data_IF_859768473752
#
_entry.id   IF_859768473752
#
_cell.length_a   1.000
_cell.length_b   1.000
_cell.length_c   1.000
_cell.angle_alpha   90.00
_cell.angle_beta   90.00
_cell.angle_gamma   90.00
#
_symmetry.space_group_name_H-M   'P 1'
#
loop_
_entity.id
_entity.type
_entity.pdbx_description
1 polymer ?
#
# COMPACT_ATOMS: atom_id res chain seq x y z
N UNK A 1 -48.73 38.86 -34.19
CA UNK A 1 -49.14 39.00 -32.60
C UNK A 1 -47.70 37.72 -31.74
N UNK A 2 -47.45 37.05 -32.56
CA UNK A 2 -46.85 35.45 -31.95
C UNK A 2 -45.58 35.36 -32.35
N UNK A 3 -44.53 36.85 -32.38
CA UNK A 3 -43.39 36.20 -32.20
C UNK A 3 -42.95 36.71 -31.05
N UNK A 4 -43.00 37.66 -30.24
CA UNK A 4 -42.63 38.21 -29.25
C UNK A 4 -42.70 37.45 -27.78
N UNK A 5 -43.56 36.31 -28.10
CA UNK A 5 -43.83 35.27 -26.91
C UNK A 5 -42.21 34.44 -27.14
N UNK A 6 -42.07 33.75 -28.13
CA UNK A 6 -41.03 32.89 -27.89
C UNK A 6 -39.66 33.79 -27.31
N UNK A 7 -39.31 34.36 -27.08
CA UNK A 7 -37.92 34.70 -26.94
C UNK A 7 -37.81 35.23 -25.06
N UNK A 8 -38.91 35.60 -24.61
CA UNK A 8 -39.39 35.32 -23.28
C UNK A 8 -39.08 33.83 -22.33
N UNK A 9 -39.14 32.99 -22.57
CA UNK A 9 -39.47 31.86 -22.69
C UNK A 9 -37.78 30.76 -22.43
N UNK A 10 -36.73 31.24 -23.35
CA UNK A 10 -35.45 31.43 -23.02
C UNK A 10 -34.71 31.71 -22.28
N UNK A 11 -35.17 32.82 -21.70
CA UNK A 11 -34.29 33.71 -20.51
C UNK A 11 -34.97 33.48 -18.73
N UNK A 12 -35.79 32.47 -18.95
CA UNK A 12 -36.43 32.22 -17.76
C UNK A 12 -35.85 31.35 -17.04
N UNK A 13 -35.78 30.81 -17.91
CA UNK A 13 -35.16 28.89 -17.25
C UNK A 13 -33.79 28.53 -16.99
N UNK A 14 -33.28 29.87 -17.15
CA UNK A 14 -31.42 29.85 -16.82
C UNK A 14 -31.18 30.32 -15.22
N UNK A 15 -32.01 30.41 -14.47
CA UNK A 15 -32.45 30.64 -13.41
C UNK A 15 -32.65 29.39 -12.14
N UNK A 16 -32.58 28.35 -12.70
CA UNK A 16 -33.14 26.89 -12.35
C UNK A 16 -31.93 26.46 -11.43
N UNK A 17 -31.98 26.88 -10.31
CA UNK A 17 -31.16 25.79 -9.36
C UNK A 17 -30.56 24.25 -9.75
N UNK A 18 -28.84 25.16 -9.89
CA UNK A 18 -27.87 24.22 -9.59
C UNK A 18 -27.13 24.67 -8.65
N UNK A 19 -27.82 24.42 -7.53
CA UNK A 19 -26.80 24.58 -5.87
C UNK A 19 -26.12 23.03 -5.99
N UNK A 20 -25.31 22.62 -6.71
CA UNK A 20 -24.17 22.15 -6.94
C UNK A 20 -23.54 22.20 -5.45
N UNK A 21 -24.45 21.83 -4.29
CA UNK A 21 -23.37 21.70 -3.27
C UNK A 21 -22.36 20.66 -3.57
N UNK A 22 -21.41 21.06 -3.72
CA UNK A 22 -20.09 20.54 -4.02
C UNK A 22 -19.76 20.11 -2.50
N UNK A 23 -20.29 19.00 -1.79
CA UNK A 23 -19.72 18.63 -0.78
C UNK A 23 -17.84 18.45 -0.92
N UNK A 24 -17.64 19.68 -0.11
CA UNK A 24 -15.88 19.91 -0.24
C UNK A 24 -16.67 18.79 0.88
N UNK A 25 -15.62 17.82 0.91
CA UNK A 25 -15.04 17.15 1.82
C UNK A 25 -13.82 18.03 2.07
N UNK A 26 -13.41 18.41 3.23
CA UNK A 26 -12.77 18.72 4.01
C UNK A 26 -11.82 17.69 4.09
N UNK A 27 -10.47 18.21 3.59
CA UNK A 27 -9.74 17.28 3.77
C UNK A 27 -9.67 16.85 5.40
N UNK A 28 -9.19 16.00 5.96
CA UNK A 28 -9.52 15.02 7.37
C UNK A 28 -8.72 16.33 8.01
N UNK A 29 -9.10 16.46 8.96
CA UNK A 29 -8.58 17.99 10.09
C UNK A 29 -7.31 16.81 10.39
N UNK A 30 -6.06 17.59 9.98
CA UNK A 30 -4.69 16.72 10.90
C UNK A 30 -4.62 18.21 11.89
N UNK A 31 -4.67 17.12 13.45
CA UNK A 31 -4.01 17.99 14.08
C UNK A 31 -2.65 17.25 15.23
N UNK A 32 -1.72 18.01 15.83
CA UNK A 32 -0.32 17.61 16.35
C UNK A 32 -1.53 16.66 17.76
N UNK A 33 -2.12 16.47 18.05
CA UNK A 33 -2.80 15.83 19.04
C UNK A 33 -2.92 14.89 18.85
N UNK A 34 -3.81 14.51 17.35
CA UNK A 34 -4.17 13.57 16.56
C UNK A 34 -3.24 12.60 16.07
N UNK A 35 -1.81 13.06 15.44
CA UNK A 35 -0.76 12.78 15.47
C UNK A 35 -0.04 12.01 16.27
N UNK A 36 0.28 12.87 17.65
CA UNK A 36 0.89 12.51 19.00
C UNK A 36 -0.21 10.97 19.24
N UNK A 37 -1.19 11.26 19.50
CA UNK A 37 -1.93 9.96 20.07
C UNK A 37 -2.01 8.97 19.05
N UNK A 38 -1.83 8.47 18.14
CA UNK A 38 -1.80 7.88 16.73
C UNK A 38 0.12 7.28 17.20
N UNK A 39 0.67 8.19 17.18
CA UNK A 39 2.15 7.72 17.71
C UNK A 39 2.35 6.78 19.23
N UNK A 40 1.54 7.33 20.10
CA UNK A 40 1.71 6.54 21.18
C UNK A 40 1.18 5.39 21.25
N UNK A 41 0.08 5.28 20.19
CA UNK A 41 -0.60 3.91 20.15
C UNK A 41 0.16 2.95 19.12
N UNK A 42 0.74 3.65 18.23
CA UNK A 42 1.60 2.74 17.12
C UNK A 42 3.04 2.41 18.50
N UNK A 43 3.72 2.94 19.30
CA UNK A 43 4.33 2.40 19.98
C UNK A 43 3.80 1.05 20.66
N UNK A 44 2.70 1.48 21.76
CA UNK A 44 1.96 0.50 22.29
C UNK A 44 1.87 -0.79 21.37
N UNK A 45 0.93 -0.81 20.40
CA UNK A 45 0.80 -2.00 19.73
C UNK A 45 1.89 -2.15 19.26
N UNK A 46 3.44 -1.67 18.69
CA UNK A 46 4.39 -2.52 18.44
C UNK A 46 4.90 -3.24 19.70
N UNK A 47 5.23 -2.55 20.80
CA UNK A 47 5.23 -3.68 21.84
C UNK A 47 4.54 -4.74 21.81
N UNK A 48 3.10 -4.34 21.92
CA UNK A 48 2.53 -5.85 22.15
C UNK A 48 2.84 -7.26 21.13
N UNK A 49 3.19 -6.86 20.13
CA UNK A 49 3.57 -7.65 18.65
C UNK A 49 4.67 -8.24 18.90
N UNK A 50 5.09 -7.49 19.44
CA UNK A 50 7.10 -7.91 19.55
C UNK A 50 7.10 -8.54 21.01
N UNK A 51 6.32 -8.32 21.83
CA UNK A 51 6.03 -9.60 23.02
C UNK A 51 5.58 -10.92 22.42
N UNK A 52 4.22 -10.34 21.59
CA UNK A 52 3.95 -11.89 20.72
C UNK A 52 4.59 -12.57 20.36
N UNK A 53 5.24 -12.05 19.30
CA UNK A 53 6.48 -12.69 18.40
C UNK A 53 7.44 -13.48 19.09
N UNK A 54 8.02 -12.69 20.47
CA UNK A 54 8.76 -13.35 21.16
C UNK A 54 8.48 -14.59 22.21
N UNK A 55 7.29 -15.03 22.32
CA UNK A 55 6.53 -16.02 22.99
C UNK A 55 6.96 -17.50 22.58
N UNK A 56 7.01 -16.94 20.95
CA UNK A 56 6.85 -18.24 20.12
C UNK A 56 8.34 -18.49 19.33
N UNK A 57 9.19 -17.40 20.27
CA UNK A 57 10.74 -17.53 19.09
C UNK A 57 11.46 -18.52 19.20
N UNK A 58 11.16 -19.64 20.43
CA UNK A 58 12.31 -20.53 21.12
C UNK A 58 11.58 -21.52 20.46
N UNK A 59 10.07 -21.93 19.66
CA UNK A 59 9.41 -22.70 19.55
C UNK A 59 9.34 -22.68 17.61
N UNK A 60 9.84 -24.23 17.10
CA UNK A 60 10.37 -24.44 15.75
C UNK A 60 8.60 -24.81 15.02
N UNK A 61 8.68 -23.74 13.85
CA UNK A 61 7.83 -23.69 12.74
C UNK A 61 7.28 -25.08 12.55
N UNK A 62 6.35 -24.93 12.48
CA UNK A 62 5.37 -26.85 12.36
C UNK A 62 5.11 -26.12 10.69
N UNK A 63 4.82 -24.89 10.03
CA UNK A 63 4.28 -24.60 8.67
C UNK A 63 4.99 -23.59 8.33
N UNK A 64 5.71 -23.47 7.12
CA UNK A 64 6.26 -22.57 6.77
C UNK A 64 5.65 -21.91 5.03
N UNK A 65 5.39 -20.38 5.26
CA UNK A 65 4.20 -19.97 4.82
C UNK A 65 5.39 -18.38 3.35
N UNK A 66 5.33 -18.88 2.41
CA UNK A 66 6.42 -17.44 1.88
C UNK A 66 5.60 -16.91 0.68
N UNK A 67 5.18 -16.23 0.75
CA UNK A 67 4.68 -14.88 -0.46
C UNK A 67 5.51 -13.86 -0.66
N UNK A 68 5.51 -14.38 -2.35
CA UNK A 68 6.67 -13.79 -3.51
C UNK A 68 5.86 -13.08 -4.01
N UNK A 69 6.33 -11.40 -4.30
CA UNK A 69 5.82 -10.37 -5.00
C UNK A 69 6.76 -10.25 -6.23
N UNK A 70 6.66 -10.79 -6.68
CA UNK A 70 7.15 -10.90 -8.32
C UNK A 70 7.40 -9.23 -8.67
N UNK A 71 8.79 -8.52 -8.48
CA UNK A 71 9.00 -6.96 -9.29
C UNK A 71 7.85 -5.95 -8.04
N UNK A 72 7.74 -6.84 -6.79
CA UNK A 72 6.95 -6.28 -5.92
C UNK A 72 8.16 -5.36 -5.00
N UNK A 73 8.86 -4.02 -6.06
CA UNK A 73 9.87 -3.20 -4.87
C UNK A 73 9.12 -2.25 -3.73
N UNK A 74 9.38 -1.10 -3.12
CA UNK A 74 8.90 -0.48 -2.38
C UNK A 74 7.88 0.68 -2.67
N UNK A 75 8.34 0.97 -4.26
CA UNK A 75 7.66 1.81 -4.90
C UNK A 75 5.88 1.25 -5.59
N UNK A 76 6.07 -0.15 -5.54
CA UNK A 76 4.96 -0.96 -5.97
C UNK A 76 4.12 -1.08 -5.17
N UNK A 77 4.82 -1.15 -3.49
CA UNK A 77 3.95 -1.27 -2.29
C UNK A 77 3.56 -0.29 -2.30
N UNK A 78 3.87 0.88 -1.95
CA UNK A 78 3.20 2.40 -1.74
C UNK A 78 2.19 2.49 -2.92
N UNK A 79 2.61 2.17 -4.26
CA UNK A 79 1.26 2.92 -5.12
C UNK A 79 0.12 1.75 -4.81
N UNK A 80 0.36 0.75 -4.47
CA UNK A 80 -0.32 -0.47 -3.92
C UNK A 80 -1.84 -0.26 -3.29
N UNK A 81 -1.01 -0.05 -1.88
CA UNK A 81 -1.48 0.57 -0.75
C UNK A 81 -2.01 1.82 -0.97
N UNK A 82 -1.82 2.95 -1.90
CA UNK A 82 -2.90 4.14 -2.40
C UNK A 82 -4.13 3.59 -2.98
N UNK A 83 -3.86 2.86 -4.05
CA UNK A 83 -4.78 2.28 -4.53
C UNK A 83 -5.57 1.30 -3.98
N UNK A 84 -4.95 0.71 -2.95
CA UNK A 84 -6.27 -0.35 -2.43
C UNK A 84 -7.25 0.24 -1.35
N UNK A 85 -7.06 1.39 -0.98
CA UNK A 85 -7.47 2.52 0.06
C UNK A 85 -8.43 3.76 -0.99
N UNK A 86 -8.19 3.92 -2.19
CA UNK A 86 -8.89 4.65 -2.82
C UNK A 86 -10.24 3.84 -3.57
N UNK A 87 -9.53 2.35 -3.89
CA UNK A 87 -10.72 1.60 -4.28
C UNK A 87 -11.96 1.14 -3.06
N UNK A 88 -11.52 1.62 -1.61
CA UNK A 88 -12.64 1.69 -0.67
C UNK A 88 -13.39 2.69 -0.47
N UNK A 89 -13.20 3.96 -1.39
CA UNK A 89 -13.44 5.26 -0.84
C UNK A 89 -12.90 6.11 -0.16
N UNK A 90 -11.90 5.49 0.48
CA UNK A 90 -10.58 6.58 1.27
C UNK A 90 -9.46 7.09 0.23
N UNK A 91 -8.94 8.58 0.74
CA UNK A 91 -8.11 8.86 0.63
C UNK A 91 -6.74 8.26 0.16
N UNK A 92 -6.59 7.45 0.47
CA UNK A 92 -5.50 6.45 0.41
C UNK A 92 -4.26 5.80 0.78
N UNK A 93 -3.42 7.37 1.06
CA UNK A 93 -2.11 7.48 1.63
C UNK A 93 -2.57 6.80 3.00
N UNK A 94 -3.43 6.55 4.02
CA UNK A 94 -3.31 6.20 5.49
C UNK A 94 -4.20 5.17 5.25
N UNK A 95 -4.17 4.14 3.74
CA UNK A 95 -4.58 2.51 3.93
C UNK A 95 -3.10 1.77 4.04
N UNK A 96 -3.36 0.45 4.92
CA UNK A 96 -2.55 -0.13 5.36
C UNK A 96 -2.65 -1.91 4.60
N UNK A 97 -1.57 -1.97 4.06
CA UNK A 97 -1.75 -3.52 3.16
C UNK A 97 -1.67 -4.54 4.51
N UNK A 98 -2.12 -5.64 4.60
CA UNK A 98 -2.42 -7.03 5.16
C UNK A 98 -0.71 -6.77 5.54
N UNK A 99 -0.15 -7.42 4.89
CA UNK A 99 1.34 -7.57 5.07
C UNK A 99 2.32 -6.77 5.61
N UNK A 100 2.06 -5.69 6.05
CA UNK A 100 2.25 -4.53 6.63
C UNK A 100 2.07 -4.37 7.73
N UNK A 101 0.99 -4.80 8.49
CA UNK A 101 0.92 -5.59 10.03
C UNK A 101 1.74 -6.50 10.48
N UNK A 102 2.77 -7.33 9.75
CA UNK A 102 3.30 -7.67 10.29
C UNK A 102 4.17 -7.64 11.09
N UNK A 103 5.30 -8.02 12.08
CA UNK A 103 5.53 -7.56 13.49
C UNK A 103 7.29 -7.29 13.21
N UNK A 104 7.30 -7.95 12.02
CA UNK A 104 8.56 -8.12 11.24
C UNK A 104 8.89 -7.39 9.87
N UNK A 105 10.18 -6.25 10.25
CA UNK A 105 10.10 -5.61 8.45
C UNK A 105 11.64 -6.14 8.15
N UNK A 106 12.37 -6.01 6.77
CA UNK A 106 13.74 -6.28 6.77
C UNK A 106 13.64 -5.83 4.98
N UNK A 107 15.18 -5.51 5.36
CA UNK A 107 15.48 -4.94 3.39
C UNK A 107 16.15 -5.82 3.30
N UNK A 108 16.24 -6.95 1.88
CA UNK A 108 16.69 -7.85 1.15
C UNK A 108 17.64 -7.22 0.02
N UNK A 109 18.88 -7.52 0.39
CA UNK A 109 19.57 -6.82 -0.86
C UNK A 109 19.76 -8.44 -2.33
N UNK A 110 18.97 -7.36 -3.25
CA UNK A 110 18.68 -8.89 -4.07
C UNK A 110 19.61 -9.07 -5.17
N UNK A 111 20.64 -8.56 -5.61
CA UNK A 111 21.88 -8.90 -6.51
C UNK A 111 22.12 -10.34 -6.91
N UNK A 112 22.35 -10.50 -8.07
CA UNK A 112 23.02 -12.08 -8.66
C UNK A 112 24.37 -12.18 -8.55
N UNK A 113 25.27 -13.49 -8.44
CA UNK A 113 26.48 -13.03 -8.38
C UNK A 113 26.75 -11.97 -9.68
N UNK A 114 26.80 -12.39 -10.44
CA UNK A 114 26.67 -11.73 -11.71
C UNK A 114 26.36 -10.09 -12.39
N UNK A 115 25.21 -9.90 -11.89
CA UNK A 115 24.44 -8.98 -12.54
C UNK A 115 24.06 -7.91 -10.58
N UNK A 116 24.27 -6.55 -10.93
CA UNK A 116 23.72 -5.91 -9.37
C UNK A 116 21.81 -5.54 -10.05
N UNK A 117 21.21 -5.59 -10.97
CA UNK A 117 19.68 -6.04 -11.15
C UNK A 117 19.81 -7.17 -11.37
N UNK A 118 19.22 -7.86 -10.58
CA UNK A 118 19.32 -9.63 -10.80
C UNK A 118 17.44 -10.00 -11.41
N UNK A 119 17.40 -10.71 -11.58
CA UNK A 119 16.50 -11.72 -12.78
C UNK A 119 15.51 -12.39 -11.57
N UNK A 120 14.51 -13.10 -11.92
CA UNK A 120 13.61 -13.66 -10.72
C UNK A 120 14.18 -15.37 -10.69
N UNK A 121 14.99 -16.13 -11.49
CA UNK A 121 15.85 -16.81 -11.40
C UNK A 121 16.47 -17.22 -10.36
N UNK A 122 17.64 -16.30 -10.40
CA UNK A 122 18.66 -15.74 -9.36
C UNK A 122 17.69 -15.87 -8.04
N UNK A 123 16.99 -14.73 -8.02
CA UNK A 123 16.36 -14.52 -6.61
C UNK A 123 15.27 -15.37 -6.08
N UNK A 124 14.66 -16.66 -6.89
CA UNK A 124 14.15 -17.03 -6.26
C UNK A 124 14.96 -18.51 -5.81
N UNK A 125 16.02 -18.31 -6.22
CA UNK A 125 17.33 -19.59 -5.86
C UNK A 125 17.72 -19.12 -4.54
N UNK A 126 17.87 -17.90 -4.48
CA UNK A 126 18.73 -17.12 -2.68
C UNK A 126 17.28 -17.28 -2.15
N UNK A 127 15.65 -17.19 -2.22
CA UNK A 127 15.22 -17.64 -0.94
C UNK A 127 14.72 -18.80 -0.67
N UNK A 128 14.90 -20.03 -1.56
CA UNK A 128 14.64 -21.11 -1.54
C UNK A 128 15.72 -21.69 -0.87
N UNK A 129 17.01 -21.58 -1.45
CA UNK A 129 18.16 -23.07 -1.09
C UNK A 129 19.33 -21.83 0.03
N UNK A 130 18.77 -20.95 0.16
CA UNK A 130 19.67 -19.48 1.20
C UNK A 130 21.15 -19.64 0.19
N UNK A 131 21.72 -20.18 -1.00
CA UNK A 131 22.42 -19.66 -2.22
C UNK A 131 22.08 -18.75 -3.19
N UNK A 132 23.08 -17.25 -3.15
CA UNK A 132 22.93 -16.72 -4.54
C UNK A 132 23.13 -17.75 -5.69
N UNK A 133 22.83 -17.17 -6.59
CA UNK A 133 23.44 -17.57 -8.00
C UNK A 133 23.61 -16.80 -9.53
N UNK A 134 24.28 -17.01 -10.11
CA UNK A 134 23.96 -16.28 -11.54
C UNK A 134 22.55 -16.02 -12.30
N UNK A 135 22.42 -14.74 -12.86
CA UNK A 135 21.17 -14.47 -13.52
C UNK A 135 20.71 -15.51 -14.90
N UNK A 136 20.07 -15.66 -14.80
CA UNK A 136 19.10 -16.61 -16.14
C UNK A 136 19.75 -18.17 -15.54
N UNK A 137 19.66 -18.59 -14.48
CA UNK A 137 20.04 -20.09 -14.00
C UNK A 137 19.12 -20.18 -12.54
N UNK A 138 18.73 -21.51 -12.58
CA UNK A 138 17.51 -21.90 -10.90
C UNK A 138 18.72 -23.08 -10.68
N UNK A 139 18.65 -23.20 -9.36
CA UNK A 139 18.79 -23.89 -8.69
C UNK A 139 20.48 -24.75 -9.04
N UNK A 140 21.30 -23.79 -9.56
CA UNK A 140 22.94 -24.69 -9.50
C UNK A 140 23.42 -23.65 -8.74
N UNK A 141 24.73 -24.20 -7.59
CA UNK A 141 25.48 -23.54 -7.31
C UNK A 141 26.90 -22.41 -7.83
N UNK A 142 27.49 -21.61 -7.11
CA UNK A 142 28.29 -21.53 -8.38
C UNK A 142 29.42 -22.00 -9.37
#
# INVERSE_FOLDING_TARGET
>A
MQFIFQIAVCSLSLLANISYSASLNSAPEESSIKWYQQGEKAIQKARLSAKEAAKNSDASAKNIILFVGDGMGISTITAARIYAGQMQGKPGEENILFFEKFPYLALAKTYNTNQQTPDSAGTMTAMMTGMKTKAGIIGVGQ
#
